data_IF_123699692769
#
_entry.id   IF_123699692769
#
_cell.length_a   1.000
_cell.length_b   1.000
_cell.length_c   1.000
_cell.angle_alpha   90.00
_cell.angle_beta   90.00
_cell.angle_gamma   90.00
#
_symmetry.space_group_name_H-M   'P 1'
#
loop_
_entity.id
_entity.type
_entity.pdbx_description
1 polymer ?
#
# COMPACT_ATOMS: atom_id res chain seq x y z
N UNK A 1 2.66 27.60 0.87
CA UNK A 1 2.66 26.60 -0.12
C UNK A 1 4.06 25.44 0.65
N UNK A 2 3.71 24.53 1.34
CA UNK A 2 4.57 23.77 1.79
C UNK A 2 5.24 23.16 0.70
N UNK A 3 6.60 23.32 0.43
CA UNK A 3 7.00 22.25 0.08
C UNK A 3 6.82 20.57 0.20
N UNK A 4 6.42 20.13 -0.30
CA UNK A 4 5.90 18.76 -0.25
C UNK A 4 7.20 18.08 -0.17
N UNK A 5 7.52 17.49 1.34
CA UNK A 5 8.56 16.67 1.38
C UNK A 5 8.37 15.22 0.55
N UNK A 6 9.43 14.98 -0.08
CA UNK A 6 9.52 13.65 -0.72
C UNK A 6 10.21 12.77 0.63
N UNK A 7 8.99 11.92 0.58
CA UNK A 7 9.68 10.67 1.48
C UNK A 7 9.98 9.63 1.12
N UNK A 8 9.79 9.09 0.02
CA UNK A 8 10.62 8.51 -0.68
C UNK A 8 11.21 8.53 -2.17
N UNK A 9 12.29 8.30 -2.64
CA UNK A 9 13.04 9.09 -4.21
C UNK A 9 13.26 7.47 -4.44
N UNK A 10 13.34 7.16 -5.67
CA UNK A 10 13.67 6.10 -6.38
C UNK A 10 14.08 6.40 -7.97
N UNK A 11 15.35 6.38 -7.88
CA UNK A 11 16.25 6.60 -9.35
C UNK A 11 16.66 5.53 -10.29
N UNK A 12 16.53 5.02 -11.33
CA UNK A 12 16.98 4.18 -12.13
C UNK A 12 16.93 2.92 -11.31
N UNK A 13 15.94 2.48 -10.51
CA UNK A 13 15.83 1.24 -9.59
C UNK A 13 15.75 0.24 -11.17
N UNK A 14 16.32 -0.58 -10.68
CA UNK A 14 16.39 -2.07 -11.24
C UNK A 14 16.26 -3.29 -10.74
N UNK A 15 15.74 -4.61 -11.14
CA UNK A 15 16.21 -5.67 -10.45
C UNK A 15 15.81 -6.55 -11.80
N UNK A 16 16.96 -8.14 -12.28
CA UNK A 16 16.54 -8.91 -12.35
C UNK A 16 16.60 -10.40 -11.56
N UNK A 17 15.66 -11.49 -12.39
CA UNK A 17 15.64 -12.96 -11.70
C UNK A 17 16.25 -13.91 -12.65
N UNK A 18 17.56 -14.08 -13.25
CA UNK A 18 18.22 -14.64 -14.41
C UNK A 18 17.57 -13.78 -15.21
N UNK A 19 17.28 -14.32 -16.45
CA UNK A 19 16.91 -13.76 -17.57
C UNK A 19 15.43 -12.72 -17.29
N UNK A 20 15.25 -13.04 -16.64
CA UNK A 20 14.22 -12.14 -16.35
C UNK A 20 13.77 -10.68 -15.58
N UNK A 21 13.88 -9.58 -16.50
CA UNK A 21 13.68 -8.03 -15.75
C UNK A 21 12.93 -7.66 -15.41
N UNK A 22 12.46 -7.59 -13.73
CA UNK A 22 11.30 -7.73 -13.42
C UNK A 22 11.34 -6.36 -13.27
N UNK A 23 12.09 -5.47 -12.76
CA UNK A 23 12.32 -3.96 -12.48
C UNK A 23 13.34 -3.01 -13.66
N UNK A 24 13.11 -2.82 -14.65
CA UNK A 24 13.62 -1.92 -15.56
C UNK A 24 14.09 -0.50 -15.74
N UNK A 25 14.94 0.11 -14.55
CA UNK A 25 14.91 1.23 -14.67
C UNK A 25 13.30 2.36 -14.57
N UNK A 26 13.03 2.00 -13.43
CA UNK A 26 12.07 2.96 -12.32
C UNK A 26 12.33 4.22 -12.09
N UNK A 27 11.67 5.49 -12.60
CA UNK A 27 12.01 6.88 -12.01
C UNK A 27 10.77 7.31 -11.34
N UNK A 28 10.20 7.53 -9.65
CA UNK A 28 9.24 8.37 -8.66
C UNK A 28 9.54 8.44 -7.56
N UNK A 29 8.71 9.28 -6.96
CA UNK A 29 8.90 9.60 -5.69
C UNK A 29 7.81 9.98 -5.06
N UNK A 30 7.93 9.99 -3.95
CA UNK A 30 6.46 9.80 -2.66
C UNK A 30 6.03 10.81 -1.99
N UNK A 31 5.03 12.27 -1.84
CA UNK A 31 5.42 13.18 -0.94
C UNK A 31 5.04 12.61 0.57
N UNK A 32 5.51 13.27 1.53
CA UNK A 32 4.95 12.75 2.75
C UNK A 32 3.19 13.10 3.07
N UNK A 33 2.74 12.11 3.89
CA UNK A 33 1.57 11.76 4.12
C UNK A 33 0.54 11.59 3.48
N UNK A 34 0.82 11.60 2.10
CA UNK A 34 0.00 11.08 0.71
C UNK A 34 -0.15 9.79 0.63
N UNK A 35 -1.55 9.39 0.19
CA UNK A 35 -1.86 7.77 -0.20
C UNK A 35 -1.36 7.86 -1.72
N UNK A 36 0.04 6.95 -1.59
CA UNK A 36 0.84 6.54 -3.11
C UNK A 36 -0.01 5.04 -3.87
N UNK A 37 -0.25 4.79 -5.16
CA UNK A 37 -1.11 3.87 -5.57
C UNK A 37 0.19 2.99 -6.82
N UNK A 38 0.28 1.64 -6.39
CA UNK A 38 1.14 1.12 -7.33
C UNK A 38 -0.02 -0.07 -8.04
N UNK A 39 -0.60 0.23 -9.63
CA UNK A 39 -1.51 -0.35 -9.86
C UNK A 39 -1.08 -1.23 -11.39
N UNK A 40 -1.19 -2.54 -11.37
CA UNK A 40 -0.61 -3.01 -12.30
C UNK A 40 -1.04 -4.66 -12.59
N UNK A 41 -0.73 -5.41 -13.29
CA UNK A 41 -1.62 -6.66 -13.25
C UNK A 41 -0.17 -7.69 -12.44
N UNK A 42 -0.45 -8.87 -12.24
CA UNK A 42 0.20 -9.95 -11.42
C UNK A 42 1.40 -10.16 -12.20
N UNK A 43 2.85 -10.20 -11.74
CA UNK A 43 3.77 -9.89 -12.73
C UNK A 43 5.04 -8.72 -12.96
N UNK A 44 3.94 -7.34 -12.98
CA UNK A 44 4.71 -6.44 -13.52
C UNK A 44 5.96 -5.51 -13.16
N UNK A 45 5.56 -6.34 -11.86
CA UNK A 45 7.05 -5.85 -10.75
C UNK A 45 6.59 -5.19 -9.52
N UNK A 46 5.46 -5.01 -9.42
CA UNK A 46 5.04 -4.13 -7.52
C UNK A 46 5.52 -4.53 -6.47
N UNK A 47 5.49 -5.99 -6.36
CA UNK A 47 5.92 -6.80 -5.40
C UNK A 47 7.47 -6.86 -5.11
N UNK A 48 8.12 -6.56 -6.42
CA UNK A 48 9.62 -6.45 -6.36
C UNK A 48 9.97 -5.47 -5.77
N UNK A 49 9.24 -4.56 -6.42
CA UNK A 49 10.03 -2.53 -5.91
C UNK A 49 9.78 -3.11 -4.39
N UNK A 50 8.56 -3.27 -4.28
CA UNK A 50 8.29 -3.06 -2.21
C UNK A 50 9.67 -3.38 -1.66
N UNK A 51 9.65 -4.79 -2.17
CA UNK A 51 10.59 -5.90 -1.49
C UNK A 51 11.94 -5.09 -1.23
N UNK A 52 12.40 -4.19 -2.87
CA UNK A 52 13.28 -3.39 -2.17
C UNK A 52 13.31 -2.17 -1.78
N UNK A 53 12.00 -1.28 -2.06
CA UNK A 53 11.54 -0.33 -0.47
C UNK A 53 11.84 -0.61 0.68
N UNK A 54 11.41 -2.21 1.08
CA UNK A 54 11.75 -2.23 2.67
C UNK A 54 12.53 -3.12 2.84
N UNK A 55 13.81 -2.72 2.05
CA UNK A 55 14.72 -3.46 2.57
C UNK A 55 15.26 -5.35 2.02
N UNK A 56 14.12 -5.72 1.75
CA UNK A 56 13.89 -7.29 1.88
C UNK A 56 15.07 -7.85 0.77
N UNK A 57 14.62 -7.10 -0.39
CA UNK A 57 15.81 -7.47 -1.44
C UNK A 57 16.54 -6.14 -2.19
N UNK A 58 17.90 -6.77 -2.74
CA UNK A 58 19.00 -5.89 -2.90
C UNK A 58 18.26 -5.24 -4.47
N UNK A 59 18.30 -4.25 -4.91
CA UNK A 59 18.65 -3.73 -6.19
C UNK A 59 19.49 -4.15 -6.96
N UNK A 60 19.75 -4.30 -8.33
CA UNK A 60 21.17 -4.45 -9.39
C UNK A 60 21.74 -3.04 -9.49
N UNK A 61 20.69 -2.28 -9.74
CA UNK A 61 20.80 -0.76 -9.56
C UNK A 61 19.94 0.15 -9.62
N UNK A 62 20.44 1.36 -9.27
CA UNK A 62 19.55 2.42 -8.89
C UNK A 62 19.57 3.00 -7.19
N UNK A 63 18.77 3.64 -7.26
CA UNK A 63 19.12 4.11 -6.01
C UNK A 63 17.73 4.53 -5.41
N UNK A 64 17.76 4.01 -4.14
CA UNK A 64 16.07 4.27 -3.62
C UNK A 64 16.58 5.59 -1.76
N UNK A 65 16.28 6.33 -1.36
CA UNK A 65 15.84 6.90 -0.38
C UNK A 65 15.25 7.03 0.69
N UNK A 66 14.16 6.74 1.53
CA UNK A 66 13.55 7.04 2.92
C UNK A 66 13.88 7.71 3.50
N UNK A 67 12.65 8.62 3.60
CA UNK A 67 13.16 9.72 3.98
C UNK A 67 14.38 11.09 3.96
N UNK A 68 15.80 10.28 5.30
CA UNK A 68 16.94 11.15 4.85
C UNK A 68 18.19 9.80 4.77
N UNK A 69 17.91 8.50 4.71
CA UNK A 69 17.98 7.66 4.60
C UNK A 69 18.21 6.79 3.18
N UNK A 70 19.14 6.25 2.98
CA UNK A 70 19.56 4.94 1.68
C UNK A 70 19.60 3.72 2.24
N UNK A 71 18.50 3.29 1.53
CA UNK A 71 18.69 1.88 1.19
C UNK A 71 20.10 0.95 0.55
N UNK A 72 20.13 -0.31 1.58
CA UNK A 72 21.52 -1.24 1.59
C UNK A 72 22.76 -0.36 2.35
N UNK A 73 22.25 0.92 3.05
CA UNK A 73 23.19 1.68 3.64
C UNK A 73 22.79 1.91 5.00
N UNK A 74 21.61 2.30 5.56
CA UNK A 74 20.72 2.67 6.95
C UNK A 74 19.75 1.89 7.08
N UNK A 75 19.94 0.40 6.46
CA UNK A 75 18.82 -0.35 6.78
C UNK A 75 18.04 -0.42 7.94
N UNK A 76 18.29 -0.48 9.28
CA UNK A 76 17.88 -0.65 10.31
C UNK A 76 17.21 0.40 10.65
N UNK A 77 17.78 1.50 10.13
CA UNK A 77 16.87 3.08 10.41
C UNK A 77 15.71 3.25 9.72
N UNK A 78 15.76 2.80 8.79
CA UNK A 78 14.97 2.36 7.57
C UNK A 78 13.65 1.78 7.86
N UNK A 79 14.04 -0.06 8.51
CA UNK A 79 13.44 -0.17 9.07
C UNK A 79 12.41 0.24 10.79
N UNK A 80 13.32 0.79 11.30
CA UNK A 80 12.30 1.34 12.31
C UNK A 80 10.91 2.92 11.73
N UNK A 81 11.32 3.31 10.68
CA UNK A 81 10.16 4.40 10.14
C UNK A 81 9.31 3.60 9.36
N UNK A 82 9.69 2.61 8.67
CA UNK A 82 8.09 1.71 8.24
C UNK A 82 7.68 0.39 8.90
N UNK A 83 6.68 0.64 8.35
CA UNK A 83 5.81 -0.82 8.77
C UNK A 83 4.90 -1.55 7.42
N UNK A 84 4.89 -2.93 7.31
CA UNK A 84 5.03 -3.43 6.10
C UNK A 84 3.64 -4.45 6.39
N UNK A 85 2.91 -4.87 5.20
CA UNK A 85 1.78 -5.80 5.61
C UNK A 85 1.89 -5.99 4.65
N UNK A 86 2.26 -7.51 4.63
CA UNK A 86 2.34 -8.60 3.15
C UNK A 86 0.89 -8.66 3.05
N UNK A 87 1.08 -9.87 1.36
CA UNK A 87 -0.18 -10.20 0.76
C UNK A 87 -0.68 -11.61 1.73
N UNK A 88 0.23 -12.48 2.21
CA UNK A 88 -0.26 -13.58 3.00
C UNK A 88 -0.06 -12.66 4.73
N UNK A 89 -0.41 -13.34 5.88
CA UNK A 89 -0.12 -12.93 7.07
C UNK A 89 0.76 -13.72 7.68
N UNK A 90 2.14 -13.10 8.12
CA UNK A 90 2.57 -13.73 9.15
C UNK A 90 2.58 -13.91 10.41
N UNK A 91 1.22 -14.08 11.25
CA UNK A 91 0.49 -14.02 12.71
C UNK A 91 0.29 -15.52 12.72
N UNK A 92 0.55 -15.56 13.95
CA UNK A 92 0.26 -17.11 14.89
C UNK A 92 -1.01 -17.10 14.98
N UNK A 93 -1.57 -18.55 13.95
CA UNK A 93 -3.07 -19.02 14.11
C UNK A 93 -3.45 -18.90 15.90
N UNK A 94 -2.69 -19.82 16.64
CA UNK A 94 -3.48 -19.75 17.88
C UNK A 94 -2.88 -19.11 18.81
N UNK A 95 -2.06 -18.11 18.50
CA UNK A 95 -1.60 -17.14 19.45
C UNK A 95 -3.03 -16.45 19.41
N UNK A 96 -3.89 -15.19 20.60
CA UNK A 96 -4.08 -14.24 20.63
C UNK A 96 -4.20 -12.90 19.41
N UNK A 97 -4.76 -11.98 19.33
CA UNK A 97 -4.70 -10.43 18.39
C UNK A 97 -3.23 -10.28 19.55
N UNK A 98 -3.69 -9.57 20.84
CA UNK A 98 -2.93 -9.16 21.63
C UNK A 98 -1.47 -9.57 22.14
N UNK A 99 -1.78 -10.80 22.02
CA UNK A 99 -0.22 -11.67 22.38
C UNK A 99 0.82 -12.10 20.50
N UNK A 100 0.39 -11.92 19.70
CA UNK A 100 0.61 -11.58 18.63
C UNK A 100 1.47 -10.19 18.09
N UNK A 101 0.47 -9.25 18.80
CA UNK A 101 1.04 -7.56 18.62
C UNK A 101 1.95 -7.75 19.72
N UNK A 102 2.10 -8.56 20.92
CA UNK A 102 2.96 -8.24 22.63
C UNK A 102 4.35 -9.04 21.35
N UNK A 103 4.32 -10.05 20.80
CA UNK A 103 5.56 -10.72 20.31
C UNK A 103 6.13 -9.53 19.70
N UNK A 104 5.23 -8.97 18.34
CA UNK A 104 6.03 -8.24 17.45
C UNK A 104 6.48 -6.69 18.08
N UNK A 105 6.06 -6.33 19.27
CA UNK A 105 6.79 -5.20 20.37
C UNK A 105 7.89 -5.25 20.32
N UNK A 106 8.27 -6.94 20.77
CA UNK A 106 9.56 -7.05 21.16
C UNK A 106 10.85 -7.04 20.75
N UNK A 107 10.64 -7.19 18.89
CA UNK A 107 11.61 -6.84 17.81
C UNK A 107 12.25 -5.44 17.85
N UNK A 108 11.34 -4.33 18.37
CA UNK A 108 11.47 -2.92 18.45
C UNK A 108 12.07 -2.47 20.43
N UNK A 109 12.72 -3.29 20.79
CA UNK A 109 12.80 -3.42 22.65
C UNK A 109 11.75 -2.37 23.37
N UNK A 110 10.64 -2.56 22.67
CA UNK A 110 9.23 -1.48 23.40
C UNK A 110 9.12 -1.94 24.73
N UNK A 111 9.50 -1.15 25.62
CA UNK A 111 9.07 -1.33 27.12
C UNK A 111 7.22 -2.04 27.39
N UNK A 112 6.90 -2.65 28.41
CA UNK A 112 5.54 -2.65 28.64
C UNK A 112 4.57 -1.59 28.71
N UNK A 113 5.13 -0.28 29.27
CA UNK A 113 4.31 0.46 29.14
C UNK A 113 4.05 1.13 28.12
N UNK A 114 4.65 1.41 27.18
CA UNK A 114 4.83 1.73 25.82
C UNK A 114 3.91 1.05 24.74
N UNK A 115 4.07 -0.51 25.30
CA UNK A 115 3.38 -1.22 24.62
C UNK A 115 1.53 -1.20 24.52
N UNK A 116 1.50 -0.96 26.00
CA UNK A 116 -0.27 -1.11 26.62
C UNK A 116 -0.47 0.41 25.64
N UNK A 117 0.27 1.55 26.34
CA UNK A 117 0.01 2.48 25.19
C UNK A 117 -0.26 2.79 23.58
N UNK A 118 0.82 1.88 22.95
CA UNK A 118 0.58 2.35 21.93
C UNK A 118 -0.63 1.17 21.05
N UNK A 119 -0.82 0.05 22.37
CA UNK A 119 -2.27 -1.30 21.75
C UNK A 119 -3.36 -0.46 22.07
N UNK A 120 -3.10 0.66 22.57
CA UNK A 120 -4.52 1.18 23.04
C UNK A 120 -4.99 1.60 22.10
N UNK A 121 -4.06 2.93 21.48
CA UNK A 121 -4.16 3.21 20.26
C UNK A 121 -4.23 3.16 19.07
N UNK A 122 -3.63 1.65 18.82
CA UNK A 122 -4.01 0.92 17.76
C UNK A 122 -5.20 -0.18 17.25
N UNK A 123 -5.48 -0.29 18.57
CA UNK A 123 -6.89 -0.89 18.66
C UNK A 123 -7.73 -0.25 18.71
N UNK A 124 -7.65 0.49 18.48
CA UNK A 124 -9.04 2.05 18.14
C UNK A 124 -8.84 2.44 17.00
N UNK A 125 -7.92 2.92 16.28
CA UNK A 125 -7.67 3.32 14.88
C UNK A 125 -7.90 2.21 13.70
N UNK A 126 -7.63 1.10 14.42
CA UNK A 126 -7.81 -0.57 13.16
C UNK A 126 -8.86 -1.29 14.13
N UNK A 127 -9.86 -0.47 14.61
CA UNK A 127 -11.01 -1.36 15.01
C UNK A 127 -10.92 -2.66 15.93
N UNK A 128 -9.68 -3.37 16.44
CA UNK A 128 -9.79 -4.58 16.89
C UNK A 128 -9.86 -4.99 18.56
N UNK A 129 -10.22 -3.85 18.79
CA UNK A 129 -10.75 -3.46 20.58
C UNK A 129 -11.38 -4.86 20.82
N UNK A 130 -12.39 -5.23 20.14
CA UNK A 130 -13.65 -6.35 20.84
C UNK A 130 -13.16 -7.57 20.48
N UNK A 131 -12.01 -7.48 20.10
CA UNK A 131 -11.28 -8.87 19.51
C UNK A 131 -9.92 -9.44 19.60
N UNK A 132 -8.89 -8.49 21.07
CA UNK A 132 -7.86 -8.54 21.54
C UNK A 132 -7.58 -10.03 21.73
N UNK A 133 -8.74 -10.06 22.38
CA UNK A 133 -8.35 -11.57 23.13
C UNK A 133 -8.64 -12.79 22.46
N UNK A 134 -8.94 -12.76 21.24
CA UNK A 134 -9.46 -13.72 20.13
C UNK A 134 -8.15 -14.20 19.44
N UNK A 135 -8.00 -15.38 19.68
CA UNK A 135 -6.97 -16.38 18.79
C UNK A 135 -7.59 -15.98 16.95
N UNK A 136 -6.04 -15.14 16.50
CA UNK A 136 -6.00 -15.01 15.19
C UNK A 136 -7.09 -15.88 14.02
N UNK A 137 -6.65 -17.13 14.18
CA UNK A 137 -6.91 -17.78 13.37
C UNK A 137 -8.76 -18.41 13.21
N UNK A 138 -9.09 -17.38 14.25
CA UNK A 138 -10.86 -17.95 14.08
C UNK A 138 -11.21 -16.19 14.17
N UNK A 139 -10.37 -15.44 13.72
CA UNK A 139 -10.92 -14.36 13.15
C UNK A 139 -11.32 -14.54 11.39
N UNK A 140 -12.35 -13.69 11.00
CA UNK A 140 -12.89 -13.17 9.39
C UNK A 140 -11.49 -12.82 8.72
N UNK A 141 -11.26 -12.88 7.26
CA UNK A 141 -10.44 -12.43 6.87
C UNK A 141 -10.10 -10.89 7.02
N UNK A 142 -11.21 -10.02 6.53
CA UNK A 142 -11.34 -8.59 7.13
C UNK A 142 -11.44 -8.24 8.90
N UNK A 143 -11.39 -9.37 9.61
CA UNK A 143 -10.49 -8.92 11.09
C UNK A 143 -9.17 -9.41 11.00
N UNK A 144 -8.63 -10.26 10.44
CA UNK A 144 -7.30 -10.69 10.21
C UNK A 144 -6.65 -9.55 9.68
N UNK A 145 -7.39 -9.14 8.47
CA UNK A 145 -6.29 -8.00 7.69
C UNK A 145 -6.56 -6.44 8.72
N UNK A 146 -6.77 -6.03 9.26
CA UNK A 146 -7.13 -5.17 10.36
C UNK A 146 -6.05 -5.27 11.06
N UNK A 147 -6.07 -6.69 11.92
CA UNK A 147 -5.16 -7.42 12.80
C UNK A 147 -3.90 -7.54 12.10
N UNK A 148 -3.33 -7.60 10.85
CA UNK A 148 -1.69 -7.24 10.03
C UNK A 148 -1.67 -6.13 10.10
N UNK A 149 -2.71 -5.16 9.61
CA UNK A 149 -2.25 -3.99 9.77
C UNK A 149 -2.01 -3.37 10.83
N UNK A 150 -2.40 -3.88 12.07
CA UNK A 150 -2.27 -3.44 13.67
C UNK A 150 -0.65 -3.72 13.82
N UNK A 151 -0.30 -4.50 13.49
CA UNK A 151 1.01 -5.63 13.26
C UNK A 151 1.93 -4.40 12.92
N UNK A 152 1.61 -3.62 11.90
CA UNK A 152 2.55 -2.52 10.94
C UNK A 152 2.65 -1.74 11.86
N UNK A 153 1.55 -1.19 12.52
CA UNK A 153 1.48 0.24 13.05
C UNK A 153 2.27 0.28 14.71
N UNK A 154 2.96 -0.82 15.06
CA UNK A 154 3.14 -0.88 16.91
C UNK A 154 4.52 -0.08 16.69
N UNK A 155 5.21 0.05 15.78
CA UNK A 155 6.18 0.54 16.08
C UNK A 155 5.91 2.63 15.70
N UNK A 156 5.06 2.77 15.29
CA UNK A 156 4.55 4.15 14.73
C UNK A 156 4.96 4.09 13.72
N UNK A 157 5.50 3.69 12.73
CA UNK A 157 6.06 4.06 11.50
C UNK A 157 5.77 5.19 10.85
N UNK A 158 6.19 5.71 10.19
CA UNK A 158 6.23 7.40 9.15
C UNK A 158 5.27 6.38 7.94
N UNK A 159 5.98 5.52 7.16
CA UNK A 159 5.56 4.76 6.09
C UNK A 159 4.95 3.49 6.33
N UNK A 160 3.67 3.26 5.98
CA UNK A 160 2.99 1.99 6.03
C UNK A 160 3.14 1.58 4.33
N UNK A 161 3.50 0.57 4.09
CA UNK A 161 3.39 -0.10 2.93
C UNK A 161 2.50 -1.40 2.97
N UNK A 162 1.48 -1.69 1.97
CA UNK A 162 0.59 -2.45 2.16
C UNK A 162 0.44 -3.53 0.59
N UNK A 163 0.93 -4.80 0.41
CA UNK A 163 0.61 -5.01 -0.84
C UNK A 163 -0.62 -5.80 -0.38
N UNK A 164 -0.90 -5.51 -1.97
CA UNK A 164 -2.60 -5.68 -2.46
C UNK A 164 -3.63 -6.43 -0.40
N UNK A 165 -3.79 -4.97 -0.30
CA UNK A 165 -4.18 -5.09 1.02
C UNK A 165 -5.98 -5.31 1.14
N UNK A 166 -6.57 -5.81 0.21
CA UNK A 166 -8.12 -5.96 0.28
C UNK A 166 -8.14 -7.57 -0.70
N UNK A 167 -7.25 -7.89 -1.27
CA UNK A 167 -7.32 -8.88 -2.32
C UNK A 167 -7.97 -10.14 -1.68
N UNK A 168 -9.04 -10.80 -1.69
CA UNK A 168 -9.83 -12.06 -1.31
C UNK A 168 -11.05 -11.92 -0.28
N UNK A 169 -10.83 -10.45 -0.27
CA UNK A 169 -11.94 -9.96 0.89
C UNK A 169 -13.34 -9.61 -0.10
N UNK A 170 -14.50 -10.13 1.16
CA UNK A 170 -15.67 -9.39 0.46
C UNK A 170 -15.89 -8.47 0.46
N UNK A 171 -17.00 -7.64 0.44
CA UNK A 171 -16.94 -5.85 -0.29
C UNK A 171 -16.84 -5.50 0.78
N UNK A 172 -17.67 -5.66 1.99
CA UNK A 172 -17.66 -4.95 3.27
C UNK A 172 -16.85 -4.97 4.11
N UNK A 173 -16.10 -5.87 4.28
CA UNK A 173 -14.72 -5.78 4.82
C UNK A 173 -13.75 -5.22 3.64
N UNK A 174 -13.45 -4.95 2.71
CA UNK A 174 -13.32 -4.08 1.51
C UNK A 174 -13.16 -2.97 2.26
N UNK A 175 -14.44 -2.44 2.13
CA UNK A 175 -14.84 -1.35 2.57
C UNK A 175 -14.38 -0.60 3.66
N UNK A 176 -14.22 -1.59 4.62
CA UNK A 176 -14.27 -1.22 5.96
C UNK A 176 -12.32 -1.50 6.26
N UNK A 177 -11.57 -1.83 5.30
CA UNK A 177 -10.20 -1.90 5.68
C UNK A 177 -9.92 -0.58 4.81
N UNK A 178 -10.46 -0.21 3.28
CA UNK A 178 -10.39 1.37 2.96
C UNK A 178 -10.45 2.46 3.61
N UNK A 179 -11.77 2.56 4.88
CA UNK A 179 -12.18 3.25 5.58
C UNK A 179 -11.30 3.66 6.47
N UNK A 180 -10.63 2.68 7.38
CA UNK A 180 -9.52 2.77 7.84
C UNK A 180 -8.27 3.18 7.72
N UNK A 181 -7.59 2.94 6.09
CA UNK A 181 -6.74 3.21 5.50
C UNK A 181 -6.49 4.95 4.94
N UNK A 182 -7.69 5.39 4.86
CA UNK A 182 -7.86 6.68 4.68
C UNK A 182 -7.53 7.50 6.04
N UNK A 183 -8.24 7.17 7.32
CA UNK A 183 -8.41 7.71 8.65
C UNK A 183 -7.02 7.86 8.80
N UNK A 184 -5.80 6.80 9.02
CA UNK A 184 -4.37 6.28 9.08
C UNK A 184 -3.87 7.77 8.42
N UNK A 185 -4.06 8.16 7.23
CA UNK A 185 -3.54 8.97 6.45
C UNK A 185 -3.78 10.47 6.73
N UNK A 186 -5.52 10.71 6.74
CA UNK A 186 -5.76 11.94 7.02
C UNK A 186 -5.67 12.38 8.25
N UNK A 187 -5.73 11.61 9.09
CA UNK A 187 -5.69 11.76 10.84
C UNK A 187 -4.83 11.91 11.26
N UNK A 188 -3.39 10.69 10.93
CA UNK A 188 -2.56 10.68 11.91
C UNK A 188 -1.40 11.14 10.73
N UNK A 189 -1.26 11.79 9.18
CA UNK A 189 -0.25 12.15 8.28
C UNK A 189 0.48 10.93 7.98
N UNK A 190 -0.15 10.08 8.20
CA UNK A 190 0.43 8.50 7.63
C UNK A 190 0.80 8.63 6.04
N UNK A 191 2.02 8.82 5.57
CA UNK A 191 2.01 8.20 3.94
C UNK A 191 2.17 6.65 4.29
N UNK A 192 0.80 6.72 3.31
CA UNK A 192 0.76 4.88 3.05
C UNK A 192 0.98 4.99 1.46
N UNK A 193 1.62 3.46 1.03
CA UNK A 193 2.44 3.39 0.07
C UNK A 193 1.71 1.83 -0.60
N UNK A 194 0.46 2.09 -1.19
CA UNK A 194 -0.03 -0.06 -1.39
C UNK A 194 0.37 -0.34 -3.05
N UNK A 195 0.27 -1.28 -3.35
CA UNK A 195 -0.02 -2.22 -4.45
C UNK A 195 -1.43 -2.39 -4.53
N UNK A 196 -1.93 -2.59 -5.96
CA UNK A 196 -3.41 -3.28 -6.63
C UNK A 196 -3.54 -3.38 -8.06
N UNK A 197 -4.25 -4.38 -8.18
CA UNK A 197 -4.78 -4.85 -9.81
C UNK A 197 -6.00 -3.73 -9.59
N UNK A 198 -6.94 -3.79 -8.30
CA UNK A 198 -8.03 -2.97 -8.76
C UNK A 198 -7.64 -1.85 -8.54
N UNK A 199 -8.31 -1.39 -10.55
CA UNK A 199 -8.64 -0.07 -11.20
C UNK A 199 -9.33 1.19 -9.88
N UNK A 200 -10.20 0.34 -8.95
CA UNK A 200 -11.05 1.37 -8.40
C UNK A 200 -10.44 1.60 -7.08
N UNK A 201 -9.50 0.86 -6.66
CA UNK A 201 -8.71 0.62 -5.19
C UNK A 201 -7.70 2.47 -5.53
N UNK A 202 -7.04 2.23 -7.29
CA UNK A 202 -5.65 2.84 -7.34
C UNK A 202 -6.42 4.42 -7.09
N UNK A 203 -7.70 4.54 -7.69
CA UNK A 203 -8.23 5.99 -8.28
C UNK A 203 -8.67 6.37 -7.16
N UNK A 204 -8.42 5.86 -5.47
CA UNK A 204 -8.85 6.14 -4.22
C UNK A 204 -7.46 7.42 -3.66
N UNK A 205 -6.33 6.74 -4.47
CA UNK A 205 -4.98 7.29 -4.03
C UNK A 205 -4.90 8.98 -4.46
N UNK A 206 -4.14 9.04 -3.75
CA UNK A 206 -3.75 11.17 -4.39
C UNK A 206 -2.58 11.17 -5.71
N UNK A 207 -1.75 9.85 -5.77
CA UNK A 207 -1.12 9.67 -7.04
C UNK A 207 -0.92 8.46 -7.40
N UNK A 208 -1.01 8.18 -8.46
CA UNK A 208 -1.10 6.73 -8.93
C UNK A 208 0.35 6.30 -10.03
N UNK A 209 0.92 5.59 -9.89
CA UNK A 209 1.86 5.02 -10.97
C UNK A 209 1.13 3.64 -11.54
N UNK A 210 1.18 3.85 -12.47
CA UNK A 210 0.50 2.24 -13.55
C UNK A 210 2.03 1.51 -14.41
N UNK A 211 2.08 0.36 -13.41
CA UNK A 211 3.05 -0.44 -14.28
C UNK A 211 2.36 -1.79 -14.58
N UNK A 212 3.50 -1.81 -15.88
CA UNK A 212 3.69 -3.00 -16.98
C UNK A 212 4.67 -3.77 -16.99
N UNK A 213 4.97 -4.87 -17.16
CA UNK A 213 6.27 -5.63 -17.57
C UNK A 213 7.40 -4.90 -17.14
N UNK A 214 7.45 -4.45 -15.58
CA UNK A 214 8.73 -4.04 -15.11
C UNK A 214 9.03 -2.40 -15.14
N UNK A 215 8.49 -1.38 -16.57
CA UNK A 215 8.27 -0.15 -16.51
C UNK A 215 7.19 0.27 -15.85
N UNK A 216 7.17 1.98 -15.91
CA UNK A 216 6.09 2.68 -15.56
C UNK A 216 5.65 3.39 -16.63
N UNK A 217 4.48 3.07 -17.13
CA UNK A 217 3.58 3.35 -18.36
C UNK A 217 2.96 4.62 -18.17
N UNK A 218 2.21 4.75 -17.28
CA UNK A 218 1.67 6.43 -16.87
C UNK A 218 1.82 6.35 -14.97
N UNK A 219 1.66 8.11 -15.09
CA UNK A 219 1.88 8.72 -13.44
C UNK A 219 1.17 9.56 -13.54
N UNK A 220 0.44 9.93 -12.48
CA UNK A 220 -0.77 11.06 -12.04
C UNK A 220 -1.16 10.94 -10.75
N UNK A 221 -2.11 11.88 -10.69
CA UNK A 221 -3.56 11.96 -9.91
C UNK A 221 -4.26 10.86 -10.99
N UNK A 222 -5.26 10.54 -10.39
CA UNK A 222 -6.74 10.00 -10.86
C UNK A 222 -7.13 11.48 -11.80
N UNK A 223 -7.30 12.07 -12.15
CA UNK A 223 -7.76 13.40 -12.66
C UNK A 223 -7.15 13.42 -13.97
N UNK A 224 -5.55 13.56 -13.88
CA UNK A 224 -5.03 13.72 -14.95
C UNK A 224 -4.75 12.32 -16.03
N UNK A 225 -4.76 11.24 -15.02
CA UNK A 225 -4.73 9.63 -15.43
C UNK A 225 -6.04 9.90 -16.58
N UNK A 226 -7.18 10.32 -15.96
CA UNK A 226 -8.36 10.21 -16.64
C UNK A 226 -8.36 11.13 -17.86
N UNK A 227 -8.22 12.15 -17.39
CA UNK A 227 -8.28 13.27 -19.05
C UNK A 227 -7.00 12.49 -20.05
N UNK A 228 -6.32 11.89 -19.93
CA UNK A 228 -4.95 11.46 -20.72
C UNK A 228 -5.32 10.17 -21.25
N UNK A 229 -6.34 9.18 -20.73
CA UNK A 229 -6.26 7.73 -21.08
C UNK A 229 -7.37 7.31 -21.22
N UNK A 230 -8.69 8.19 -20.51
CA UNK A 230 -10.02 7.77 -20.55
C UNK A 230 -10.26 8.42 -21.30
N UNK A 231 -11.50 7.59 -22.55
CA UNK A 231 -12.38 7.92 -23.26
C UNK A 231 -14.13 8.28 -22.61
N UNK A 232 -14.47 9.51 -22.95
CA UNK A 232 -15.77 9.54 -22.59
C UNK A 232 -16.75 8.62 -23.25
N UNK A 233 -17.77 8.07 -22.01
CA UNK A 233 -18.71 7.38 -22.62
C UNK A 233 -19.89 7.72 -22.93
N UNK A 234 -20.47 8.29 -23.77
CA UNK A 234 -21.72 9.11 -24.12
C UNK A 234 -22.89 7.69 -23.80
N UNK A 235 -23.89 7.73 -22.99
CA UNK A 235 -24.81 6.70 -23.42
C UNK A 235 -26.22 7.46 -23.38
N UNK A 236 -27.11 7.45 -24.98
CA UNK A 236 -27.97 7.54 -25.17
C UNK A 236 -28.85 7.16 -25.47
N UNK A 237 -30.22 7.34 -23.91
CA UNK A 237 -31.26 6.31 -24.74
C UNK A 237 -32.53 7.19 -25.39
N UNK A 238 -32.88 6.54 -26.45
CA UNK A 238 -33.45 6.68 -27.16
C UNK A 238 -35.07 6.00 -27.44
N UNK A 239 -35.85 6.56 -27.65
CA UNK A 239 -37.26 5.81 -28.07
C UNK A 239 -37.06 4.67 -29.52
N UNK A 240 -36.60 5.65 -30.25
CA UNK A 240 -36.47 5.11 -32.02
C UNK A 240 -35.07 4.50 -32.47
N UNK A 241 -34.68 3.34 -32.57
CA UNK A 241 -33.47 2.71 -32.76
C UNK A 241 -32.82 3.29 -34.37
N UNK A 242 -33.80 3.67 -35.20
CA UNK A 242 -33.33 3.89 -36.20
C UNK A 242 -32.46 5.28 -36.66
N UNK A 243 -32.08 6.27 -35.65
CA UNK A 243 -31.62 6.93 -36.48
C UNK A 243 -30.40 7.08 -36.18
N UNK A 244 -29.52 6.44 -35.73
CA UNK A 244 -28.43 6.70 -34.70
C UNK A 244 -27.17 6.44 -35.35
N UNK A 245 -27.26 5.13 -36.06
CA UNK A 245 -25.81 4.79 -37.13
C UNK A 245 -25.15 5.75 -37.95
N UNK A 246 -25.57 6.98 -38.07
CA UNK A 246 -25.05 7.71 -39.15
C UNK A 246 -24.54 8.73 -38.79
N UNK A 247 -24.39 9.08 -37.62
CA UNK A 247 -23.05 10.29 -37.30
C UNK A 247 -22.09 9.73 -36.32
N UNK A 248 -21.63 8.51 -35.76
CA UNK A 248 -20.75 7.87 -35.10
C UNK A 248 -19.62 7.54 -35.61
N UNK A 249 -19.55 7.90 -37.08
CA UNK A 249 -18.37 7.63 -38.29
C UNK A 249 -17.46 8.80 -38.61
N UNK A 250 -17.13 9.38 -37.39
CA UNK A 250 -15.93 10.66 -38.13
C UNK A 250 -15.01 10.10 -37.07
#
# INVERSE_FOLDING_TARGET
MKLDKKIIEVNNLKKSYGDIEAVKGIDFYVDEGSLFAFLGLNGAGKSTTIDMLCTFLKADSGKIKIDDFEVNKDDDKIKSLIGVVFQDSVLDDLLTVKENLKVRSKFYNMSKADFNKNLEEIAYVTGIKDFLNRQYGKLSGGQRRRVDIARALINKPKILFLDEPTTGLDPKSRKSVWDMIRRLQEENNMTVFLTTHYMEEAAKADYIIIMNEGKIEAKGTTYELKEKYAKDKMIIYTKNNTFFMHYLSC
#
